data_IF_310979355590
#
_entry.id   IF_310979355590
#
_cell.length_a   1.000
_cell.length_b   1.000
_cell.length_c   1.000
_cell.angle_alpha   90.00
_cell.angle_beta   90.00
_cell.angle_gamma   90.00
#
_symmetry.space_group_name_H-M   'P 1'
#
loop_
_entity.id
_entity.type
_entity.pdbx_description
1 polymer ?
#
# COMPACT_ATOMS: atom_id res chain seq x y z
N UNK A 1 -32.00 77.71 5.54
CA UNK A 1 -32.51 77.64 7.59
C UNK A 1 -34.08 77.21 7.77
N UNK A 2 -34.01 75.72 7.12
CA UNK A 2 -34.43 74.67 8.12
C UNK A 2 -36.24 74.85 8.59
N UNK A 3 -36.62 73.59 8.38
CA UNK A 3 -36.28 72.16 8.21
C UNK A 3 -37.46 71.55 8.09
N UNK A 4 -37.34 70.14 7.62
CA UNK A 4 -38.69 69.02 7.81
C UNK A 4 -39.87 69.15 7.67
N UNK A 5 -39.82 69.28 5.85
CA UNK A 5 -41.47 67.91 5.58
C UNK A 5 -41.07 66.56 6.29
N UNK A 6 -42.14 66.03 7.12
CA UNK A 6 -42.05 64.64 7.59
C UNK A 6 -42.42 64.04 6.95
N UNK A 7 -40.99 63.39 6.35
CA UNK A 7 -42.14 62.03 5.46
C UNK A 7 -42.04 60.36 6.61
N UNK A 8 -42.83 59.82 6.29
CA UNK A 8 -43.20 58.37 6.49
C UNK A 8 -42.24 57.83 7.11
N UNK A 9 -41.58 56.98 7.97
CA UNK A 9 -41.10 55.84 8.19
C UNK A 9 -41.25 54.98 6.95
N UNK A 10 -40.43 54.56 5.99
CA UNK A 10 -40.20 53.01 5.27
C UNK A 10 -39.98 52.12 6.17
N UNK A 11 -41.34 51.54 6.42
CA UNK A 11 -40.81 49.99 6.98
C UNK A 11 -40.22 49.22 5.98
N UNK A 12 -39.08 49.73 5.88
CA UNK A 12 -38.38 48.95 5.19
C UNK A 12 -38.30 46.91 5.65
N UNK A 13 -39.34 46.13 4.99
CA UNK A 13 -39.29 44.91 5.50
C UNK A 13 -38.48 44.34 5.56
N UNK A 14 -38.28 43.65 6.58
CA UNK A 14 -37.80 42.09 6.93
C UNK A 14 -38.24 41.49 5.96
N UNK A 15 -37.09 41.16 4.98
CA UNK A 15 -37.48 40.12 3.65
C UNK A 15 -35.87 40.07 3.37
N UNK A 16 -34.58 39.94 4.01
CA UNK A 16 -33.59 38.65 3.76
C UNK A 16 -34.22 37.29 3.50
N UNK A 17 -35.16 37.19 2.61
CA UNK A 17 -35.95 35.98 2.24
C UNK A 17 -33.98 34.81 2.52
N UNK A 18 -34.31 33.62 2.94
CA UNK A 18 -33.85 32.85 3.53
C UNK A 18 -33.30 31.82 2.04
N UNK A 19 -33.54 32.07 1.23
CA UNK A 19 -33.44 31.81 -0.62
C UNK A 19 -32.17 32.04 -1.04
N UNK A 20 -30.99 31.58 -0.88
CA UNK A 20 -30.00 31.79 -1.17
C UNK A 20 -28.09 31.11 -1.05
N UNK A 21 -28.53 30.45 0.43
CA UNK A 21 -27.92 30.41 1.19
C UNK A 21 -27.90 28.49 0.91
N UNK A 22 -26.90 28.04 -0.44
CA UNK A 22 -26.47 26.26 0.09
C UNK A 22 -26.54 25.74 1.68
N UNK A 23 -26.99 23.81 1.30
CA UNK A 23 -27.14 24.01 2.90
C UNK A 23 -25.73 23.63 3.24
N UNK A 24 -25.18 24.10 2.80
CA UNK A 24 -23.55 24.48 3.38
C UNK A 24 -22.59 25.54 3.79
N UNK A 25 -23.46 26.39 3.67
CA UNK A 25 -23.44 27.93 3.65
C UNK A 25 -23.07 28.61 2.84
N UNK A 26 -22.56 28.36 1.58
CA UNK A 26 -22.28 28.66 0.35
C UNK A 26 -23.27 29.25 -0.77
N UNK A 27 -23.36 30.42 -0.83
CA UNK A 27 -24.58 30.65 -1.94
C UNK A 27 -24.07 30.36 -3.49
N UNK A 28 -22.41 30.07 -3.90
CA UNK A 28 -22.43 29.39 -5.05
C UNK A 28 -21.64 28.22 -4.91
N UNK A 29 -21.76 27.52 -6.18
CA UNK A 29 -21.25 26.17 -6.54
C UNK A 29 -19.60 25.65 -6.19
N UNK A 30 -18.99 25.36 -5.62
CA UNK A 30 -17.45 25.30 -5.67
C UNK A 30 -17.02 24.61 -6.65
N UNK A 31 -18.11 24.33 -7.47
CA UNK A 31 -17.26 23.69 -8.82
C UNK A 31 -17.82 24.52 -10.45
N UNK A 32 -18.56 24.87 -10.25
CA UNK A 32 -19.08 25.25 -11.22
C UNK A 32 -19.45 26.93 -11.10
N UNK A 33 -19.19 27.54 -9.73
CA UNK A 33 -20.32 28.86 -9.21
C UNK A 33 -21.20 29.27 -9.66
N UNK A 34 -22.29 28.23 -10.17
CA UNK A 34 -23.70 28.56 -10.06
C UNK A 34 -24.17 28.89 -9.02
N UNK A 35 -25.41 30.12 -8.77
CA UNK A 35 -25.95 29.90 -7.64
C UNK A 35 -26.82 28.49 -6.90
N UNK A 36 -26.27 28.31 -5.90
CA UNK A 36 -27.46 26.90 -4.92
C UNK A 36 -28.68 27.48 -4.35
N UNK A 37 -29.45 26.86 -5.14
CA UNK A 37 -31.19 26.92 -4.87
C UNK A 37 -31.30 25.29 -3.78
N UNK A 38 -30.28 24.59 -3.69
CA UNK A 38 -30.59 23.34 -3.12
C UNK A 38 -29.38 22.50 -2.68
N UNK A 39 -29.97 21.25 -1.86
CA UNK A 39 -28.54 20.55 -1.75
C UNK A 39 -27.75 20.41 -2.74
N UNK A 40 -28.32 20.02 -3.75
CA UNK A 40 -27.50 19.86 -5.03
C UNK A 40 -27.02 20.76 -6.22
N UNK A 41 -26.36 21.00 -6.67
CA UNK A 41 -26.08 21.96 -7.72
C UNK A 41 -26.77 21.39 -9.44
N UNK A 42 -27.64 22.63 -9.59
CA UNK A 42 -28.64 22.04 -10.54
C UNK A 42 -28.07 21.98 -11.79
N UNK A 43 -26.76 23.08 -12.33
CA UNK A 43 -25.75 23.03 -13.29
C UNK A 43 -24.83 21.86 -13.52
N UNK A 44 -24.42 21.71 -12.37
CA UNK A 44 -23.28 20.57 -12.51
C UNK A 44 -23.64 19.34 -11.79
N UNK A 45 -24.26 19.00 -10.88
CA UNK A 45 -25.18 17.96 -10.17
C UNK A 45 -24.11 17.82 -9.13
N UNK A 46 -23.50 18.10 -8.41
CA UNK A 46 -22.53 18.54 -7.39
C UNK A 46 -23.03 19.34 -5.89
N UNK A 47 -23.24 17.95 -5.07
CA UNK A 47 -23.68 18.27 -3.37
C UNK A 47 -22.89 19.22 -2.73
N UNK A 48 -24.08 20.23 -2.43
CA UNK A 48 -23.09 21.41 -1.57
C UNK A 48 -22.51 20.83 -0.17
N UNK A 49 -21.51 20.85 -0.06
CA UNK A 49 -20.98 20.22 1.09
C UNK A 49 -19.49 21.30 1.22
N UNK A 50 -19.70 21.44 2.80
CA UNK A 50 -18.41 22.41 3.36
C UNK A 50 -16.51 22.39 2.25
N UNK A 51 -16.26 23.29 2.49
CA UNK A 51 -14.80 23.12 1.57
C UNK A 51 -14.23 21.88 2.10
N UNK A 52 -14.11 22.18 3.72
CA UNK A 52 -13.15 21.32 4.39
C UNK A 52 -14.27 20.40 4.81
N UNK A 53 -13.99 19.21 5.09
CA UNK A 53 -14.72 17.70 5.61
C UNK A 53 -13.96 16.96 6.59
N UNK A 54 -14.40 16.44 7.74
CA UNK A 54 -14.07 15.47 8.86
C UNK A 54 -14.03 14.26 8.26
N UNK A 55 -13.10 13.55 8.75
CA UNK A 55 -13.04 11.68 8.19
C UNK A 55 -14.34 11.14 7.66
N UNK A 56 -14.83 11.42 8.97
CA UNK A 56 -16.14 10.52 9.03
C UNK A 56 -17.11 10.91 7.76
N UNK A 57 -17.31 12.18 7.24
CA UNK A 57 -18.21 12.64 6.36
C UNK A 57 -17.30 12.01 5.44
N UNK A 58 -16.21 12.06 4.83
CA UNK A 58 -15.47 11.57 3.57
C UNK A 58 -16.00 10.05 3.52
N UNK A 59 -16.11 9.34 4.46
CA UNK A 59 -16.05 7.93 4.52
C UNK A 59 -17.62 7.73 4.27
N UNK A 60 -18.82 8.05 4.70
CA UNK A 60 -19.94 7.88 4.24
C UNK A 60 -20.27 8.59 2.78
N UNK A 61 -19.90 9.78 2.72
CA UNK A 61 -20.30 9.98 1.16
C UNK A 61 -19.86 8.86 0.41
N UNK A 62 -18.91 8.46 0.27
CA UNK A 62 -17.81 7.18 -0.34
C UNK A 62 -18.77 5.73 -0.14
N UNK A 63 -19.11 5.63 0.54
CA UNK A 63 -20.04 4.74 0.68
C UNK A 63 -21.46 4.21 -0.24
N UNK A 64 -21.92 5.35 0.50
CA UNK A 64 -23.37 6.07 -0.94
C UNK A 64 -23.01 6.12 -1.99
N UNK A 65 -21.98 6.59 -2.38
CA UNK A 65 -21.59 6.84 -4.13
C UNK A 65 -20.69 5.40 -4.52
N UNK A 66 -20.40 4.35 -4.01
CA UNK A 66 -19.82 3.22 -4.31
C UNK A 66 -20.14 2.65 -5.82
N UNK A 67 -21.53 2.65 -5.75
CA UNK A 67 -22.03 1.30 -6.45
C UNK A 67 -22.61 2.66 -8.35
N UNK A 68 -22.54 4.01 -8.39
CA UNK A 68 -22.56 4.47 -9.28
C UNK A 68 -21.55 4.62 -10.17
N UNK A 69 -21.61 4.31 -11.80
CA UNK A 69 -20.87 4.10 -12.76
C UNK A 69 -20.46 5.54 -13.10
N UNK A 70 -19.47 6.33 -12.93
CA UNK A 70 -18.93 7.29 -13.88
C UNK A 70 -17.86 7.61 -15.02
N UNK A 71 -19.01 8.02 -16.05
CA UNK A 71 -17.70 8.42 -17.36
C UNK A 71 -16.59 9.35 -16.97
N UNK A 72 -16.41 9.94 -15.76
CA UNK A 72 -15.39 10.85 -15.72
C UNK A 72 -13.95 10.17 -15.14
N UNK A 73 -13.93 9.41 -15.05
CA UNK A 73 -12.78 8.34 -14.86
C UNK A 73 -11.53 8.69 -16.31
N UNK A 74 -12.15 8.62 -17.05
CA UNK A 74 -10.46 8.91 -18.30
C UNK A 74 -10.54 10.65 -18.07
N UNK A 75 -10.74 11.41 -17.42
CA UNK A 75 -10.73 12.81 -17.69
C UNK A 75 -9.91 12.98 -16.17
N UNK A 76 -10.12 12.22 -15.42
CA UNK A 76 -9.36 12.08 -13.76
C UNK A 76 -8.10 11.17 -14.29
N UNK A 77 -7.73 10.23 -14.62
CA UNK A 77 -6.78 9.06 -15.06
C UNK A 77 -5.67 10.34 -15.99
N UNK A 78 -6.36 10.86 -17.08
CA UNK A 78 -5.31 12.25 -17.98
C UNK A 78 -4.99 12.99 -17.14
N UNK A 79 -5.75 13.31 -15.91
CA UNK A 79 -5.47 14.81 -14.93
C UNK A 79 -4.34 14.20 -14.18
N UNK A 80 -4.21 13.17 -13.81
CA UNK A 80 -4.07 12.13 -12.52
C UNK A 80 -2.27 12.11 -12.99
N UNK A 81 -2.46 11.51 -14.27
CA UNK A 81 -1.07 11.14 -14.93
C UNK A 81 0.17 12.41 -15.32
N UNK A 82 -0.59 13.27 -16.04
CA UNK A 82 0.33 14.63 -16.15
C UNK A 82 -0.07 15.57 -15.92
N UNK A 83 -0.52 16.21 -14.76
CA UNK A 83 -0.90 17.16 -13.80
C UNK A 83 -0.83 17.27 -12.27
N UNK A 84 0.55 17.01 -11.72
CA UNK A 84 0.90 16.55 -10.55
C UNK A 84 0.24 17.46 -9.80
N UNK A 85 -1.12 16.77 -8.77
CA UNK A 85 -1.59 17.72 -7.48
C UNK A 85 -2.21 18.64 -7.95
N UNK A 86 -2.48 19.45 -9.59
CA UNK A 86 -3.52 20.04 -9.88
C UNK A 86 -4.64 19.39 -9.71
N UNK A 87 -5.13 18.30 -9.84
CA UNK A 87 -6.59 17.36 -9.61
C UNK A 87 -6.61 17.20 -7.80
N UNK A 88 -5.64 17.35 -7.17
CA UNK A 88 -5.55 17.08 -5.82
C UNK A 88 -5.94 18.63 -5.11
N UNK A 89 -5.59 19.78 -5.22
CA UNK A 89 -5.13 21.27 -5.23
C UNK A 89 -7.00 21.35 -5.77
N UNK A 90 -7.65 20.83 -6.66
CA UNK A 90 -9.26 21.36 -6.81
C UNK A 90 -9.97 20.99 -6.27
N UNK A 91 -9.66 19.29 -5.75
CA UNK A 91 -10.53 18.74 -5.03
C UNK A 91 -10.53 19.27 -3.81
N UNK A 92 -9.40 19.61 -2.86
CA UNK A 92 -9.15 20.20 -1.62
C UNK A 92 -9.99 21.68 -1.36
N UNK A 93 -10.51 22.64 -2.39
CA UNK A 93 -10.88 23.75 -3.22
C UNK A 93 -11.96 23.54 -2.96
N UNK A 94 -12.53 22.04 -3.43
CA UNK A 94 -14.36 21.65 -3.14
C UNK A 94 -14.38 21.29 -4.41
N UNK A 95 -14.32 21.43 -5.44
CA UNK A 95 -14.05 21.27 -7.34
C UNK A 95 -14.33 19.55 -7.31
N UNK A 96 -15.00 19.08 -6.36
CA UNK A 96 -15.05 17.06 -6.29
C UNK A 96 -15.72 17.11 -7.49
N UNK A 97 -16.96 17.18 -8.56
CA UNK A 97 -17.73 16.95 -9.52
C UNK A 97 -17.00 17.04 -10.48
N UNK A 98 -16.22 17.60 -10.74
CA UNK A 98 -15.15 17.38 -11.83
C UNK A 98 -14.54 16.06 -12.15
N UNK A 99 -14.16 15.32 -11.14
CA UNK A 99 -13.20 14.08 -11.31
C UNK A 99 -14.10 13.03 -10.41
N UNK A 100 -13.22 11.86 -10.70
CA UNK A 100 -13.84 10.63 -10.35
C UNK A 100 -13.35 10.61 -8.79
N UNK A 101 -14.47 9.72 -8.10
CA UNK A 101 -14.16 10.06 -6.67
C UNK A 101 -13.00 9.24 -6.14
N UNK A 102 -11.95 9.75 -5.59
CA UNK A 102 -10.56 9.21 -5.15
C UNK A 102 -10.89 7.69 -4.54
N UNK A 103 -11.55 7.51 -3.65
CA UNK A 103 -11.50 6.04 -2.93
C UNK A 103 -11.71 5.43 -3.69
N UNK A 104 -12.74 5.35 -4.79
CA UNK A 104 -13.43 4.44 -5.75
C UNK A 104 -12.59 4.42 -6.75
N UNK A 105 -11.82 5.19 -7.51
CA UNK A 105 -10.59 5.40 -8.07
C UNK A 105 -9.96 4.15 -7.54
N UNK A 106 -8.97 4.26 -6.13
CA UNK A 106 -8.34 3.67 -5.83
C UNK A 106 -8.61 1.95 -5.26
N UNK A 107 -9.95 1.70 -4.91
CA UNK A 107 -10.30 0.32 -5.08
C UNK A 107 -10.11 -0.34 -6.39
N UNK A 108 -10.92 0.40 -6.83
CA UNK A 108 -11.08 -0.10 -8.59
C UNK A 108 -9.59 -0.49 -9.16
N UNK A 109 -8.43 0.89 -9.13
CA UNK A 109 -7.18 0.44 -9.56
C UNK A 109 -6.07 -0.75 -8.68
N UNK A 110 -6.31 -0.41 -7.41
CA UNK A 110 -5.61 -1.56 -6.88
C UNK A 110 -6.22 -2.94 -6.94
N UNK A 111 -7.59 -3.33 -7.11
CA UNK A 111 -7.86 -4.19 -7.35
C UNK A 111 -7.25 -4.89 -8.95
N UNK A 112 -7.40 -4.21 -9.85
CA UNK A 112 -6.86 -4.09 -11.19
C UNK A 112 -5.47 -4.65 -11.42
N UNK A 113 -4.78 -3.62 -10.49
CA UNK A 113 -3.49 -4.05 -10.38
C UNK A 113 -2.78 -4.96 -9.38
N UNK A 114 -3.32 -5.49 -8.88
CA UNK A 114 -3.42 -7.09 -7.92
C UNK A 114 -3.44 -8.05 -8.52
N UNK A 115 -4.56 -7.96 -9.60
CA UNK A 115 -5.30 -8.78 -10.45
C UNK A 115 -3.81 -9.26 -11.42
N UNK A 116 -3.74 -8.18 -12.19
CA UNK A 116 -2.74 -8.40 -12.58
C UNK A 116 -1.48 -8.92 -12.75
N UNK A 117 -0.93 -7.94 -11.58
CA UNK A 117 0.12 -8.79 -10.36
C UNK A 117 0.20 -10.15 -10.56
N UNK A 118 -1.09 -10.81 -10.02
CA UNK A 118 -1.05 -12.34 -9.65
C UNK A 118 -0.96 -12.64 -10.92
N UNK A 119 -1.27 -12.16 -11.82
CA UNK A 119 -1.63 -12.91 -13.26
C UNK A 119 -0.22 -12.95 -13.79
N UNK A 120 0.94 -12.70 -13.63
CA UNK A 120 2.06 -12.28 -14.48
C UNK A 120 2.84 -13.76 -13.76
N UNK A 121 3.13 -14.54 -14.41
CA UNK A 121 4.00 -15.58 -14.88
C UNK A 121 5.59 -15.46 -13.52
N UNK A 122 5.60 -16.40 -12.51
CA UNK A 122 6.59 -16.34 -11.56
C UNK A 122 7.64 -16.79 -12.55
N UNK A 123 8.49 -16.05 -12.89
CA UNK A 123 10.22 -16.70 -13.05
C UNK A 123 10.64 -17.93 -12.25
N UNK A 124 10.24 -18.64 -11.62
CA UNK A 124 10.45 -19.09 -10.69
C UNK A 124 10.66 -20.83 -10.96
N UNK A 125 10.74 -20.98 -12.84
CA UNK A 125 11.10 -22.09 -12.93
C UNK A 125 12.11 -22.13 -13.69
N UNK A 126 13.48 -22.25 -12.63
CA UNK A 126 14.77 -22.90 -12.50
C UNK A 126 14.10 -24.10 -12.67
N UNK A 127 14.50 -24.62 -14.16
CA UNK A 127 14.73 -25.87 -14.05
C UNK A 127 15.67 -26.12 -13.87
N UNK A 128 15.65 -27.22 -12.59
CA UNK A 128 16.70 -27.87 -12.20
C UNK A 128 15.96 -29.14 -12.95
N UNK A 129 17.03 -28.82 -14.13
CA UNK A 129 17.24 -30.36 -14.92
C UNK A 129 18.01 -31.41 -14.31
N UNK A 130 17.17 -31.78 -13.08
CA UNK A 130 17.74 -33.46 -12.74
C UNK A 130 18.50 -34.06 -14.02
N UNK A 131 19.67 -33.76 -14.67
CA UNK A 131 20.39 -34.54 -14.95
C UNK A 131 20.45 -35.98 -14.39
N UNK A 132 19.72 -36.54 -13.86
CA UNK A 132 19.85 -37.62 -12.87
C UNK A 132 19.94 -38.55 -14.14
N UNK A 133 20.58 -39.40 -14.63
CA UNK A 133 20.96 -40.57 -14.70
C UNK A 133 20.06 -42.03 -14.19
N UNK A 134 19.30 -42.25 -14.57
CA UNK A 134 18.56 -43.52 -13.11
C UNK A 134 19.84 -44.67 -13.36
N UNK A 135 20.54 -44.15 -11.94
CA UNK A 135 21.38 -45.15 -11.83
C UNK A 135 20.71 -46.62 -11.74
N UNK A 136 21.63 -47.59 -12.62
CA UNK A 136 21.41 -48.85 -12.48
C UNK A 136 20.72 -49.64 -11.31
N UNK A 137 20.17 -50.79 -11.29
CA UNK A 137 20.13 -51.32 -9.93
C UNK A 137 21.19 -51.58 -8.92
N UNK A 138 22.41 -52.42 -9.85
CA UNK A 138 23.47 -52.81 -9.68
C UNK A 138 24.54 -51.45 -9.26
N UNK A 139 24.45 -50.34 -9.61
CA UNK A 139 25.24 -48.87 -9.28
C UNK A 139 24.41 -48.05 -7.78
N UNK A 140 22.75 -48.31 -8.02
CA UNK A 140 22.23 -48.08 -6.72
C UNK A 140 23.05 -49.44 -5.60
N UNK A 141 23.22 -50.51 -5.50
CA UNK A 141 23.62 -51.56 -4.56
C UNK A 141 24.87 -51.35 -4.38
N UNK A 142 25.52 -50.81 -5.42
CA UNK A 142 27.29 -50.74 -4.88
C UNK A 142 27.14 -49.11 -4.28
N UNK A 143 26.70 -48.42 -4.60
CA UNK A 143 26.50 -46.99 -3.26
C UNK A 143 26.02 -47.17 -2.11
N UNK A 144 25.22 -48.07 -2.12
CA UNK A 144 24.65 -48.63 -0.49
C UNK A 144 25.27 -49.51 0.43
N UNK A 145 26.15 -50.50 -0.79
CA UNK A 145 27.15 -51.20 0.30
C UNK A 145 28.34 -50.16 0.18
N UNK A 146 29.12 -49.05 -0.41
CA UNK A 146 30.13 -48.44 0.17
C UNK A 146 29.31 -47.26 1.16
N UNK A 147 28.03 -47.03 1.35
CA UNK A 147 27.44 -46.46 2.67
C UNK A 147 27.52 -46.99 3.83
N UNK A 148 26.97 -48.63 3.59
CA UNK A 148 27.08 -49.30 4.77
C UNK A 148 29.01 -49.63 5.41
N UNK A 149 29.82 -49.55 4.52
CA UNK A 149 31.25 -49.65 5.01
C UNK A 149 31.78 -48.56 5.25
N UNK A 150 30.95 -47.41 5.06
CA UNK A 150 31.10 -46.20 5.98
C UNK A 150 29.97 -45.51 7.02
N UNK A 151 29.29 -46.03 7.15
CA UNK A 151 28.63 -46.35 8.25
C UNK A 151 29.10 -46.55 9.56
N UNK A 152 30.46 -47.42 9.61
CA UNK A 152 30.68 -47.86 10.85
C UNK A 152 32.15 -47.10 10.91
N UNK A 153 32.23 -45.97 10.08
CA UNK A 153 33.81 -45.44 10.00
C UNK A 153 33.30 -43.68 10.33
N UNK A 154 32.23 -43.70 10.15
CA UNK A 154 31.61 -42.30 10.33
C UNK A 154 31.01 -42.10 12.35
N UNK A 155 31.60 -41.64 12.83
CA UNK A 155 31.49 -41.10 14.24
C UNK A 155 30.02 -41.46 15.17
N UNK A 156 29.67 -41.61 16.06
CA UNK A 156 28.85 -41.51 16.96
C UNK A 156 27.76 -40.26 16.90
N UNK A 157 26.65 -40.17 16.60
CA UNK A 157 25.98 -38.66 16.23
C UNK A 157 25.87 -38.00 17.74
N UNK A 158 26.44 -38.37 18.53
CA UNK A 158 26.54 -37.89 19.95
C UNK A 158 27.38 -36.36 20.06
N UNK A 159 28.54 -36.48 19.15
CA UNK A 159 29.92 -35.95 18.95
C UNK A 159 29.77 -34.80 17.82
N UNK A 160 29.04 -34.83 17.19
CA UNK A 160 28.68 -33.60 16.09
C UNK A 160 27.75 -32.61 16.28
N UNK A 161 28.27 -31.41 17.06
CA UNK A 161 27.59 -30.28 17.03
C UNK A 161 26.83 -30.03 15.94
N UNK A 162 27.07 -30.06 14.54
CA UNK A 162 26.52 -29.79 13.74
C UNK A 162 25.24 -30.37 12.82
N UNK A 163 25.11 -32.05 13.90
CA UNK A 163 24.27 -32.90 13.47
C UNK A 163 22.87 -31.82 13.54
N UNK A 164 21.79 -32.21 12.72
CA UNK A 164 20.87 -31.86 12.51
C UNK A 164 19.70 -32.80 12.69
N UNK A 165 19.30 -32.95 13.65
CA UNK A 165 18.01 -34.00 13.76
C UNK A 165 17.17 -34.46 13.51
N UNK A 166 16.30 -35.32 12.80
CA UNK A 166 15.52 -35.22 11.57
C UNK A 166 14.07 -36.41 12.38
N UNK A 167 14.21 -36.16 13.86
CA UNK A 167 13.03 -36.46 14.59
C UNK A 167 12.67 -35.53 16.14
N UNK A 168 11.47 -35.39 16.31
CA UNK A 168 11.71 -34.67 17.26
C UNK A 168 12.57 -36.09 19.17
N UNK A 169 12.14 -37.05 18.49
CA UNK A 169 12.43 -37.75 20.00
C UNK A 169 14.42 -37.64 19.90
N UNK A 170 14.89 -37.90 18.23
CA UNK A 170 16.05 -37.55 18.28
C UNK A 170 16.92 -36.47 19.14
N UNK A 171 16.17 -35.30 18.94
CA UNK A 171 16.12 -33.57 19.21
C UNK A 171 15.84 -33.87 20.44
N UNK A 172 15.26 -34.50 21.54
CA UNK A 172 15.07 -34.50 23.05
C UNK A 172 16.04 -35.52 23.46
N UNK A 173 16.84 -36.30 23.02
CA UNK A 173 17.88 -37.58 23.14
C UNK A 173 18.93 -36.31 22.85
N UNK A 174 19.20 -35.97 22.43
CA UNK A 174 20.54 -35.18 22.15
C UNK A 174 20.63 -33.95 23.14
N UNK A 175 19.46 -33.26 23.27
CA UNK A 175 19.55 -32.42 24.24
C UNK A 175 19.64 -32.91 26.08
N UNK A 176 19.15 -33.87 25.81
CA UNK A 176 19.30 -34.87 27.38
C UNK A 176 20.42 -35.22 27.53
N UNK A 177 21.14 -35.60 26.46
CA UNK A 177 22.65 -35.58 26.55
C UNK A 177 23.77 -34.58 26.92
N UNK A 178 23.22 -33.30 26.64
CA UNK A 178 24.05 -32.17 26.71
C UNK A 178 23.85 -31.75 28.55
N UNK A 179 25.09 -31.29 28.53
CA UNK A 179 25.49 -30.69 30.05
C UNK A 179 24.31 -29.80 30.50
N UNK A 180 23.52 -29.31 31.42
CA UNK A 180 22.23 -28.37 32.10
C UNK A 180 22.72 -26.97 31.39
N UNK A 181 23.74 -26.69 31.10
CA UNK A 181 24.46 -24.91 30.86
C UNK A 181 24.66 -24.82 29.25
N UNK A 182 24.99 -26.03 28.58
CA UNK A 182 24.50 -26.15 26.73
C UNK A 182 23.09 -26.77 26.75
N UNK A 183 22.39 -26.75 27.38
CA UNK A 183 21.12 -26.64 26.49
C UNK A 183 20.29 -25.79 25.94
N UNK A 184 19.57 -25.98 25.00
CA UNK A 184 18.92 -24.75 23.61
C UNK A 184 18.00 -24.15 24.74
N UNK A 185 18.53 -22.77 24.90
CA UNK A 185 17.38 -21.80 25.51
C UNK A 185 16.14 -21.81 24.99
N UNK A 186 15.10 -21.56 25.64
CA UNK A 186 13.60 -21.84 25.04
C UNK A 186 13.32 -21.38 23.67
N UNK A 187 13.90 -20.47 23.69
CA UNK A 187 12.98 -19.97 22.17
C UNK A 187 14.09 -20.48 21.37
N UNK A 188 15.20 -21.51 21.40
CA UNK A 188 15.87 -22.13 20.22
C UNK A 188 15.37 -23.39 20.22
N UNK A 189 14.98 -24.06 21.42
CA UNK A 189 14.05 -24.93 21.29
C UNK A 189 13.18 -25.18 20.78
N UNK A 190 12.25 -23.91 20.66
CA UNK A 190 10.77 -24.22 20.58
C UNK A 190 10.72 -23.83 18.75
N UNK A 191 12.48 -22.72 18.26
CA UNK A 191 12.10 -22.64 16.75
C UNK A 191 12.48 -24.46 15.75
N UNK A 192 13.68 -25.00 16.59
CA UNK A 192 13.85 -26.37 16.50
C UNK A 192 12.91 -27.31 16.35
N UNK A 193 12.29 -27.61 17.62
CA UNK A 193 10.94 -28.38 17.74
C UNK A 193 10.37 -28.17 16.22
N UNK A 194 9.71 -26.62 16.08
CA UNK A 194 8.70 -26.66 15.40
C UNK A 194 9.45 -26.98 13.71
N UNK A 195 10.61 -26.66 13.66
CA UNK A 195 11.07 -27.06 12.25
C UNK A 195 11.08 -28.32 12.07
N UNK A 196 11.79 -29.24 13.02
CA UNK A 196 11.51 -30.72 12.85
C UNK A 196 10.46 -31.33 12.73
N UNK A 197 9.13 -30.69 13.32
CA UNK A 197 8.10 -30.95 13.23
C UNK A 197 7.18 -30.65 11.92
N UNK A 198 7.58 -29.48 11.50
CA UNK A 198 7.14 -29.12 9.68
C UNK A 198 8.14 -30.21 8.91
N UNK A 199 9.62 -30.33 9.08
CA UNK A 199 10.46 -31.31 7.91
C UNK A 199 9.81 -32.57 7.79
N UNK A 200 9.21 -33.30 9.42
CA UNK A 200 8.57 -34.53 9.38
C UNK A 200 7.10 -34.75 8.48
N UNK A 201 6.51 -33.72 8.88
CA UNK A 201 4.51 -32.95 8.08
C UNK A 201 4.97 -33.21 6.78
N UNK A 202 5.98 -32.51 6.39
CA UNK A 202 5.06 -31.76 4.86
C UNK A 202 6.37 -31.79 3.83
N UNK A 203 7.70 -32.89 4.40
CA UNK A 203 8.81 -33.46 3.50
C UNK A 203 9.56 -32.84 2.74
N UNK A 204 10.06 -31.46 3.84
CA UNK A 204 10.68 -30.17 3.27
C UNK A 204 12.05 -30.22 3.06
N UNK A 205 12.84 -29.42 1.76
CA UNK A 205 13.54 -29.28 0.60
C UNK A 205 14.04 -27.72 1.28
N UNK A 206 14.77 -27.63 1.38
CA UNK A 206 14.84 -25.69 2.19
C UNK A 206 14.51 -24.73 1.00
N UNK A 207 14.55 -25.29 -0.78
CA UNK A 207 14.12 -24.33 -1.41
C UNK A 207 12.83 -24.33 -1.27
N UNK A 208 11.69 -25.13 -0.80
CA UNK A 208 10.29 -25.31 -0.85
C UNK A 208 9.86 -24.36 0.76
N UNK A 209 10.67 -24.36 1.23
CA UNK A 209 10.43 -23.37 2.55
C UNK A 209 10.85 -21.86 2.45
N UNK A 210 11.78 -21.55 1.66
CA UNK A 210 11.80 -20.11 1.01
C UNK A 210 10.43 -19.47 0.14
N UNK A 211 10.61 -20.47 -0.68
CA UNK A 211 9.21 -20.48 -1.62
C UNK A 211 7.85 -20.27 -1.07
N UNK A 212 7.48 -21.27 -0.25
CA UNK A 212 6.36 -20.66 0.74
C UNK A 212 6.19 -19.94 1.89
N UNK A 213 7.23 -19.76 2.05
CA UNK A 213 7.55 -18.11 3.02
C UNK A 213 7.46 -16.75 1.64
N UNK A 214 8.05 -17.05 0.73
CA UNK A 214 7.94 -15.95 -0.07
C UNK A 214 6.58 -15.12 -0.98
N UNK A 215 6.19 -16.82 -0.94
CA UNK A 215 4.48 -16.91 -0.73
C UNK A 215 3.52 -16.12 -0.16
N UNK A 216 3.72 -16.84 1.06
CA UNK A 216 3.33 -15.58 2.23
C UNK A 216 3.34 -14.77 2.84
N UNK A 217 4.52 -13.76 2.09
CA UNK A 217 4.93 -12.35 2.21
C UNK A 217 4.24 -11.86 1.21
N UNK A 218 4.27 -12.08 0.18
CA UNK A 218 3.40 -11.58 -0.85
C UNK A 218 2.20 -11.76 -1.25
N UNK A 219 1.44 -12.89 -0.61
CA UNK A 219 -0.46 -12.23 -0.50
C UNK A 219 -0.47 -11.22 0.61
N UNK A 220 0.71 -11.29 1.52
CA UNK A 220 0.16 -10.00 2.78
C UNK A 220 0.24 -8.68 1.81
N UNK A 221 1.31 -8.47 0.69
CA UNK A 221 1.09 -6.84 0.31
C UNK A 221 0.08 -6.31 0.34
N UNK A 222 -1.07 -6.80 -0.55
CA UNK A 222 -1.91 -5.85 -0.20
C UNK A 222 -2.06 -4.93 0.56
N UNK A 223 -2.46 -5.97 2.37
CA UNK A 223 -2.71 -5.73 3.34
C UNK A 223 -1.82 -4.58 4.07
N UNK A 224 -0.44 -4.75 3.50
CA UNK A 224 0.36 -3.63 3.42
C UNK A 224 0.10 -2.34 3.20
N UNK A 225 -0.29 -2.46 1.82
CA UNK A 225 -0.63 -1.26 0.91
C UNK A 225 -1.55 -0.22 1.51
N UNK A 226 -2.64 -1.01 1.89
CA UNK A 226 -4.04 -0.49 2.65
C UNK A 226 -3.73 -0.01 4.07
N UNK A 227 -2.60 -0.46 5.02
CA UNK A 227 -2.49 -0.06 5.90
C UNK A 227 -1.43 1.26 5.93
N UNK A 228 -0.37 1.17 4.86
CA UNK A 228 0.35 2.47 4.82
C UNK A 228 -0.68 3.54 4.48
N UNK A 229 -1.46 3.84 3.70
CA UNK A 229 -2.01 5.00 3.36
C UNK A 229 -2.03 5.57 4.17
N UNK A 230 -2.90 5.20 5.57
CA UNK A 230 -3.26 6.28 6.66
C UNK A 230 -2.13 6.51 7.33
N UNK A 231 -1.17 5.95 7.27
CA UNK A 231 0.38 6.22 7.78
C UNK A 231 0.92 7.41 6.77
N UNK A 232 1.36 7.37 5.47
CA UNK A 232 1.48 8.10 4.67
C UNK A 232 0.95 9.48 4.83
N UNK A 233 -0.67 9.29 4.74
CA UNK A 233 -1.65 10.95 5.46
C UNK A 233 -0.80 11.92 6.64
N UNK A 234 -0.81 10.54 7.43
CA UNK A 234 -0.15 11.10 9.11
C UNK A 234 1.23 11.53 9.02
N UNK A 235 2.43 10.78 7.84
CA UNK A 235 3.30 11.66 8.07
C UNK A 235 3.09 12.78 7.14
N UNK A 236 2.23 13.10 6.31
CA UNK A 236 2.24 14.82 5.19
C UNK A 236 1.48 15.56 6.64
N UNK A 237 0.19 15.09 7.40
CA UNK A 237 -0.16 16.03 9.06
C UNK A 237 1.05 16.45 9.41
N UNK A 238 2.07 15.64 9.75
CA UNK A 238 2.69 15.62 10.42
C UNK A 238 4.11 17.08 10.06
N UNK A 239 4.32 16.42 8.53
CA UNK A 239 5.25 17.34 8.30
C UNK A 239 4.59 18.81 7.83
N UNK A 240 3.24 18.64 7.65
CA UNK A 240 2.72 20.33 7.34
C UNK A 240 1.92 20.52 8.38
N UNK A 241 2.17 20.48 9.65
CA UNK A 241 1.34 20.33 11.04
C UNK A 241 1.29 22.11 11.22
N UNK A 242 2.10 22.92 11.22
CA UNK A 242 2.34 24.27 10.76
C UNK A 242 1.29 25.25 9.69
N UNK A 243 0.77 24.34 9.12
CA UNK A 243 -0.24 24.98 8.07
C UNK A 243 -1.63 23.99 8.41
N UNK A 244 -2.76 24.98 7.86
CA UNK A 244 -4.21 24.68 8.46
C UNK A 244 -5.06 23.76 7.20
N UNK A 245 -4.16 22.64 7.00
CA UNK A 245 -4.82 21.37 6.28
C UNK A 245 -5.45 20.45 7.21
N UNK A 246 -6.71 20.14 7.19
CA UNK A 246 -7.38 18.75 7.39
C UNK A 246 -6.85 17.52 7.38
N UNK A 247 -6.70 16.51 8.45
CA UNK A 247 -6.25 15.08 7.91
C UNK A 247 -7.06 14.74 6.92
N UNK A 248 -8.33 15.00 6.41
CA UNK A 248 -8.98 14.65 5.15
C UNK A 248 -8.56 15.26 3.79
N UNK A 249 -7.46 16.17 3.86
CA UNK A 249 -6.86 17.26 3.01
C UNK A 249 -5.68 15.93 2.67
N UNK A 250 -4.76 15.71 3.73
CA UNK A 250 -3.62 14.79 3.62
C UNK A 250 -4.23 13.16 2.85
N UNK A 251 -5.30 12.99 3.34
CA UNK A 251 -5.98 11.64 2.96
C UNK A 251 -6.24 11.73 1.68
N UNK A 252 -6.95 12.75 0.95
CA UNK A 252 -7.38 12.94 -0.50
C UNK A 252 -5.54 13.27 -0.78
N UNK A 253 -4.92 13.44 -0.93
CA UNK A 253 -3.48 13.50 -1.47
C UNK A 253 -3.07 12.19 -2.08
N UNK A 254 -2.87 11.40 -0.67
CA UNK A 254 -2.49 10.28 -0.44
C UNK A 254 -3.12 9.42 -1.49
N UNK A 255 -4.55 8.98 -1.38
CA UNK A 255 -5.44 8.35 -2.21
C UNK A 255 -5.14 8.52 -3.50
N UNK A 256 -5.02 10.05 -3.81
CA UNK A 256 -4.31 10.52 -5.29
C UNK A 256 -3.61 10.19 -5.84
N UNK A 257 -2.63 10.17 -4.68
CA UNK A 257 -1.25 9.70 -5.18
C UNK A 257 -0.99 8.10 -5.23
N UNK A 258 -1.47 7.22 -4.53
CA UNK A 258 -1.93 6.07 -4.57
C UNK A 258 -2.17 5.40 -5.79
N UNK A 259 -3.54 6.09 -6.50
CA UNK A 259 -4.22 5.79 -7.93
C UNK A 259 -3.18 6.25 -8.49
N UNK A 260 -2.10 6.65 -8.71
CA UNK A 260 -1.12 7.37 -9.82
C UNK A 260 0.14 5.92 -9.35
N UNK A 261 0.27 5.73 -8.06
CA UNK A 261 1.57 4.70 -8.18
C UNK A 261 0.85 3.17 -8.84
N UNK A 262 -0.36 2.97 -8.62
CA UNK A 262 -1.07 1.75 -9.13
C UNK A 262 -1.17 1.69 -10.46
N UNK A 263 -1.22 2.74 -11.23
CA UNK A 263 -1.56 3.52 -12.74
C UNK A 263 0.02 3.38 -13.48
N UNK A 264 0.66 3.96 -13.02
CA UNK A 264 2.48 3.90 -13.17
C UNK A 264 2.82 2.46 -13.10
N UNK A 265 2.48 1.39 -12.20
CA UNK A 265 2.97 0.02 -11.68
C UNK A 265 2.20 -0.43 -12.76
N UNK A 266 1.00 -0.58 -13.05
CA UNK A 266 0.16 -1.47 -14.38
C UNK A 266 1.21 -1.23 -15.86
N UNK A 267 1.47 0.34 -15.69
CA UNK A 267 2.33 0.26 -17.13
C UNK A 267 3.77 0.46 -17.18
N UNK A 268 4.15 0.06 -15.53
CA UNK A 268 5.40 -0.41 -16.03
C UNK A 268 5.60 -2.13 -15.99
N UNK A 269 4.63 -2.75 -15.63
CA UNK A 269 3.80 -3.65 -15.92
C UNK A 269 4.08 -4.33 -17.49
N UNK A 270 3.08 -3.55 -17.81
CA UNK A 270 3.36 -3.72 -19.54
C UNK A 270 4.32 -3.44 -20.65
N UNK A 271 5.42 -2.50 -19.70
CA UNK A 271 6.74 -2.72 -20.70
C UNK A 271 7.38 -3.72 -19.86
N UNK A 272 7.29 -4.22 -19.01
CA UNK A 272 8.14 -5.45 -18.76
C UNK A 272 8.00 -6.44 -19.10
N UNK A 273 6.58 -6.86 -20.19
CA UNK A 273 5.99 -7.63 -20.47
C UNK A 273 6.59 -7.81 -22.05
N UNK A 274 7.62 -6.65 -22.43
CA UNK A 274 8.50 -6.36 -23.49
C UNK A 274 10.12 -5.97 -23.40
N UNK A 275 10.87 -7.17 -23.32
CA UNK A 275 12.27 -6.60 -22.88
C UNK A 275 12.75 -5.66 -22.91
N UNK A 276 12.61 -5.49 -24.48
CA UNK A 276 14.10 -3.63 -25.26
C UNK A 276 13.00 -2.88 -24.45
N UNK A 277 11.71 -2.97 -23.63
CA UNK A 277 11.05 -1.55 -23.47
C UNK A 277 11.06 -1.36 -21.59
N UNK A 278 11.80 -2.30 -20.81
CA UNK A 278 12.41 -2.64 -19.22
C UNK A 278 12.64 -0.92 -19.04
N UNK A 279 14.20 -1.04 -19.74
CA UNK A 279 14.60 0.39 -19.36
C UNK A 279 13.43 1.71 -19.35
N UNK A 280 12.40 1.37 -19.72
CA UNK A 280 11.58 2.56 -19.32
C UNK A 280 11.11 2.45 -17.61
N UNK A 281 11.15 1.25 -17.03
CA UNK A 281 10.78 1.43 -15.51
C UNK A 281 11.95 2.43 -14.78
N UNK A 282 13.21 2.69 -15.47
CA UNK A 282 14.21 3.43 -14.86
C UNK A 282 13.00 4.95 -14.95
N UNK A 283 13.02 5.52 -16.03
CA UNK A 283 12.17 6.71 -16.17
C UNK A 283 10.66 6.47 -15.57
N UNK A 284 9.61 5.86 -15.34
CA UNK A 284 8.76 5.85 -14.81
C UNK A 284 9.22 5.93 -13.57
N UNK A 285 10.09 4.84 -12.77
CA UNK A 285 10.40 5.52 -11.67
C UNK A 285 10.62 6.94 -10.99
N UNK A 286 12.00 7.32 -11.68
CA UNK A 286 12.10 9.28 -11.82
C UNK A 286 11.29 10.09 -11.87
N UNK A 287 9.89 9.82 -13.17
CA UNK A 287 8.54 10.00 -12.96
C UNK A 287 7.86 9.84 -11.91
N UNK A 288 7.80 9.32 -10.74
CA UNK A 288 6.79 9.17 -9.77
C UNK A 288 7.71 9.47 -8.53
N UNK A 289 8.76 9.44 -8.09
CA UNK A 289 9.50 11.00 -7.62
C UNK A 289 9.24 12.27 -8.19
N UNK A 290 9.21 12.32 -9.30
CA UNK A 290 9.13 14.16 -9.83
C UNK A 290 8.02 14.30 -9.06
N UNK A 291 7.01 13.32 -9.80
CA UNK A 291 5.87 13.51 -9.34
C UNK A 291 5.08 14.00 -8.03
N UNK A 292 5.47 12.98 -7.17
CA UNK A 292 5.58 13.61 -5.50
C UNK A 292 5.81 15.06 -5.46
N UNK A 293 7.04 15.18 -5.63
CA UNK A 293 7.46 16.74 -5.67
C UNK A 293 6.41 17.53 -6.04
N UNK A 294 6.05 17.78 -7.01
CA UNK A 294 5.88 18.64 -7.88
C UNK A 294 4.21 18.81 -7.12
N UNK A 295 3.61 17.52 -7.01
CA UNK A 295 2.13 17.57 -6.22
C UNK A 295 2.33 18.11 -4.76
N UNK A 296 3.18 17.75 -4.14
CA UNK A 296 3.45 18.87 -2.81
C UNK A 296 3.85 20.03 -2.93
N UNK A 297 4.62 20.24 -3.58
CA UNK A 297 4.79 21.72 -3.86
C UNK A 297 3.52 22.63 -3.90
N UNK A 298 2.48 21.70 -5.00
CA UNK A 298 1.65 22.35 -5.54
C UNK A 298 0.33 22.61 -5.01
N UNK A 299 0.17 21.33 -3.93
CA UNK A 299 -0.74 21.27 -2.90
C UNK A 299 -0.85 22.02 -1.70
N UNK A 300 0.68 22.16 -1.41
CA UNK A 300 0.90 23.06 0.25
C UNK A 300 1.52 24.48 -0.28
N UNK A 301 1.99 25.03 -1.39
CA UNK A 301 2.13 26.45 -1.89
C UNK A 301 3.51 26.71 -1.04
N UNK A 302 4.28 25.47 -0.61
CA UNK A 302 5.90 26.25 -0.19
C UNK A 302 7.35 26.44 -1.35
N UNK A 303 8.04 26.97 -0.67
CA UNK A 303 8.97 27.43 -1.46
C UNK A 303 9.70 25.85 -2.02
N UNK A 304 10.75 26.28 -2.69
CA UNK A 304 11.23 24.88 -3.50
C UNK A 304 12.00 24.33 -2.65
N UNK A 305 12.92 25.00 -1.89
CA UNK A 305 13.83 24.68 -0.65
C UNK A 305 13.17 23.75 0.73
N UNK A 306 11.70 24.29 0.85
CA UNK A 306 11.19 23.60 2.04
C UNK A 306 10.76 22.59 1.64
N UNK A 307 10.24 22.56 0.37
CA UNK A 307 9.10 21.52 -0.35
C UNK A 307 10.62 20.16 -0.41
N UNK A 308 11.22 20.60 -0.99
CA UNK A 308 12.36 19.60 -1.07
C UNK A 308 13.27 18.57 0.35
N UNK A 309 13.54 19.76 0.79
CA UNK A 309 13.92 19.11 2.42
C UNK A 309 12.57 18.13 2.70
N UNK A 310 11.38 18.78 2.72
CA UNK A 310 10.06 17.92 3.28
C UNK A 310 10.00 16.89 2.35
N UNK A 311 10.25 16.81 1.26
CA UNK A 311 10.25 15.37 0.20
C UNK A 311 11.18 14.33 0.39
N UNK A 312 12.71 14.19 0.62
CA UNK A 312 13.23 14.07 0.90
C UNK A 312 12.91 13.18 2.80
N UNK A 313 12.92 13.93 3.58
CA UNK A 313 12.06 13.41 4.87
C UNK A 313 10.70 12.71 4.53
N UNK A 314 9.92 12.97 4.40
CA UNK A 314 8.81 12.36 3.82
C UNK A 314 9.31 10.46 3.14
N UNK A 315 10.14 10.52 2.04
CA UNK A 315 10.26 9.25 1.62
C UNK A 315 11.48 8.60 2.76
N UNK A 316 12.96 8.94 3.33
CA UNK A 316 12.64 8.91 4.74
C UNK A 316 11.95 7.68 5.28
N UNK A 317 11.38 8.52 6.10
CA UNK A 317 10.28 8.16 7.35
C UNK A 317 9.27 7.07 6.69
N UNK A 318 9.35 7.18 5.20
CA UNK A 318 8.01 6.08 4.79
C UNK A 318 8.56 4.82 4.55
N UNK A 319 10.33 5.15 4.15
CA UNK A 319 10.87 3.94 3.45
C UNK A 319 11.05 2.69 4.92
N UNK A 320 11.71 3.80 6.22
CA UNK A 320 11.11 2.80 7.81
C UNK A 320 9.76 2.44 8.05
N UNK A 321 9.22 2.91 7.48
CA UNK A 321 7.52 2.68 8.13
C UNK A 321 7.33 1.36 6.70
N UNK A 322 7.85 1.08 5.79
CA UNK A 322 7.92 0.16 4.81
C UNK A 322 8.81 -1.00 5.39
N UNK A 323 9.58 -0.71 5.73
CA UNK A 323 10.63 -1.82 6.38
C UNK A 323 9.66 -2.38 7.16
N UNK A 324 9.66 -1.60 8.55
CA UNK A 324 8.99 -1.71 9.75
C UNK A 324 7.81 -2.73 9.47
N UNK A 325 6.73 -2.64 8.66
CA UNK A 325 5.55 -3.39 8.52
C UNK A 325 6.13 -4.44 7.50
N UNK A 326 7.07 -4.88 6.60
CA UNK A 326 7.51 -6.30 6.05
C UNK A 326 8.37 -6.92 7.02
N UNK A 327 8.92 -5.82 8.05
CA UNK A 327 9.42 -7.11 9.43
C UNK A 327 8.58 -7.88 10.06
N UNK A 328 7.53 -7.02 10.57
CA UNK A 328 6.32 -7.77 11.17
C UNK A 328 5.96 -8.66 10.29
N UNK A 329 5.20 -8.35 8.77
CA UNK A 329 4.99 -9.11 7.97
C UNK A 329 5.58 -10.38 7.75
N UNK A 330 7.07 -10.59 7.76
CA UNK A 330 7.45 -11.59 8.03
C UNK A 330 7.66 -12.50 9.05
N UNK A 331 7.71 -11.23 10.58
CA UNK A 331 7.22 -12.33 12.03
C UNK A 331 6.04 -13.32 11.75
N UNK A 332 5.04 -12.57 11.51
CA UNK A 332 3.64 -12.90 11.74
C UNK A 332 4.14 -14.48 10.52
N UNK A 333 4.47 -14.45 9.17
CA UNK A 333 4.57 -15.00 8.29
C UNK A 333 5.04 -16.80 9.16
N UNK A 334 6.35 -16.23 10.16
CA UNK A 334 7.07 -17.47 10.37
C UNK A 334 6.66 -17.93 11.60
N UNK A 335 5.31 -17.23 12.21
CA UNK A 335 5.05 -17.55 13.46
C UNK A 335 3.61 -18.61 12.97
N UNK A 336 2.86 -18.11 11.90
CA UNK A 336 1.87 -19.17 11.44
C UNK A 336 2.48 -20.23 10.19
N UNK A 337 3.55 -20.30 9.44
CA UNK A 337 4.51 -21.35 9.07
C UNK A 337 4.37 -22.50 9.90
#
# INVERSE_FOLDING_TARGET
MDELGKSLPVSESIIESEQGAGAAGNPNCLNCGALLTGKFCSQCGQKDLPRRQAIGDLSINFISSFFSFESKFFKTFISLMFRPGILIRDYNEGKRERYYHPARMYVFLSFIFFLIFTLMPNEDKINVQEDGRELTREEKRAFFDSLNTTSNAYGNPIQDENYDPKTLEEYDSLENAKPPEKRDGRIERYFKIKFITLKQQRGWDEKTIWKSFGESLQANIPKMIFFLLPVFALILKLLYIRKDFYYSEHLVFTVFFYDFLFLAGILGVVFSLVHWLEWINFFVFLYINLYLYKAMRRVYGQSRFKTVVKFFLMISIFFFCILFAFVINALVTLILL
#
